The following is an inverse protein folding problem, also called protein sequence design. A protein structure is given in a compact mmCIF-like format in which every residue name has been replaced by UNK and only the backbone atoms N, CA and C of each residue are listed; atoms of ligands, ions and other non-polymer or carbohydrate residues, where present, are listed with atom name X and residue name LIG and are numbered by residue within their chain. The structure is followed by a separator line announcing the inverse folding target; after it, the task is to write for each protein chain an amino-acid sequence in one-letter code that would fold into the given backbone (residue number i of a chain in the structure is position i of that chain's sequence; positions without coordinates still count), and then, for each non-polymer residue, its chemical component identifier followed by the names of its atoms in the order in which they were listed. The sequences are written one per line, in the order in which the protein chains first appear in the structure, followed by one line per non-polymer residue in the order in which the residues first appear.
data_IF_900974478591
#
_entry.id   IF_900974478591
#
_cell.length_a   1.000
_cell.length_b   1.000
_cell.length_c   1.000
_cell.angle_alpha   90.00
_cell.angle_beta   90.00
_cell.angle_gamma   90.00
#
_symmetry.space_group_name_H-M   'P 1'
#
loop_
_entity.id
_entity.type
_entity.pdbx_description
1 polymer ?
#
# COMPACT_ATOMS: atom_id res chain seq x y z
N UNK A 1 30.04 33.70 -30.17
CA UNK A 1 30.51 32.74 -29.92
C UNK A 1 30.19 32.07 -28.23
N UNK A 2 30.64 32.78 -27.71
CA UNK A 2 30.34 32.21 -26.19
C UNK A 2 29.17 31.85 -25.56
N UNK A 3 28.23 32.98 -25.80
CA UNK A 3 26.95 32.85 -25.60
C UNK A 3 25.84 32.02 -25.82
N UNK A 4 26.34 30.94 -26.93
CA UNK A 4 25.23 29.84 -27.39
C UNK A 4 26.15 28.62 -26.70
N UNK A 5 27.06 28.72 -26.09
CA UNK A 5 27.98 27.27 -25.14
C UNK A 5 27.01 27.60 -24.18
N UNK A 6 27.23 28.54 -22.79
CA UNK A 6 26.56 28.81 -21.99
C UNK A 6 25.27 28.35 -21.73
N UNK A 7 24.54 28.11 -22.91
CA UNK A 7 23.22 27.93 -22.99
C UNK A 7 22.82 26.29 -23.23
N UNK A 8 23.74 25.79 -23.67
CA UNK A 8 23.72 24.23 -23.96
C UNK A 8 24.65 23.87 -22.56
N UNK A 9 25.15 24.13 -21.85
CA UNK A 9 25.74 23.49 -20.57
C UNK A 9 24.54 23.72 -19.76
N UNK A 10 23.56 24.76 -19.55
CA UNK A 10 22.65 25.20 -18.54
C UNK A 10 21.29 24.36 -18.91
N UNK A 11 21.06 24.12 -20.52
CA UNK A 11 19.89 23.00 -21.04
C UNK A 11 20.63 21.60 -20.12
N UNK A 12 21.63 20.95 -19.91
CA UNK A 12 22.30 20.15 -19.54
C UNK A 12 22.19 19.73 -17.99
N UNK A 13 22.69 20.88 -17.26
CA UNK A 13 22.09 20.86 -15.90
C UNK A 13 21.05 20.79 -15.06
N UNK A 14 19.27 20.72 -16.54
CA UNK A 14 18.09 20.84 -15.72
C UNK A 14 17.81 19.82 -16.01
N UNK A 15 18.27 18.32 -16.59
CA UNK A 15 18.04 17.62 -16.26
C UNK A 15 18.34 16.43 -15.20
N UNK A 16 17.64 16.70 -14.00
CA UNK A 16 17.61 16.04 -12.76
C UNK A 16 16.64 15.01 -12.73
N UNK A 17 17.37 13.57 -12.45
CA UNK A 17 16.40 12.49 -12.13
C UNK A 17 15.58 12.76 -11.15
N UNK A 18 14.27 12.72 -11.48
CA UNK A 18 13.28 12.77 -10.36
C UNK A 18 13.17 10.90 -9.46
N UNK A 19 13.32 11.18 -8.44
CA UNK A 19 13.38 9.72 -7.44
C UNK A 19 11.69 9.70 -6.52
N UNK A 20 11.68 8.41 -7.87
CA UNK A 20 10.44 7.77 -7.22
C UNK A 20 10.28 7.04 -6.10
N UNK A 21 9.79 7.01 -4.84
CA UNK A 21 8.57 6.88 -4.00
C UNK A 21 8.00 5.91 -4.40
N UNK A 22 7.85 5.38 -3.01
CA UNK A 22 6.81 3.76 -2.66
C UNK A 22 7.17 2.94 -3.64
N UNK A 23 6.63 1.50 -2.91
CA UNK A 23 6.63 -0.02 -3.37
C UNK A 23 5.64 0.63 -5.04
N UNK A 24 5.41 0.32 -6.19
CA UNK A 24 5.10 0.31 -6.91
C UNK A 24 3.59 -0.44 -7.12
N UNK A 25 3.62 -1.73 -6.33
CA UNK A 25 2.53 -2.46 -5.64
C UNK A 25 2.05 -2.59 -4.16
N UNK A 26 0.97 -2.39 -3.82
CA UNK A 26 0.07 -2.99 -2.67
C UNK A 26 -0.04 -4.41 -2.90
N UNK A 27 0.58 -5.74 -2.25
CA UNK A 27 -0.01 -6.97 -2.49
C UNK A 27 -0.85 -6.93 -1.18
N UNK A 28 -1.82 -7.60 -1.13
CA UNK A 28 -2.93 -8.34 -0.22
C UNK A 28 -3.40 -9.45 -0.61
N UNK A 29 -3.54 -10.22 0.26
CA UNK A 29 -3.78 -11.87 0.14
C UNK A 29 -5.30 -11.82 0.89
N UNK A 30 -5.86 -10.67 1.11
CA UNK A 30 -7.34 -10.46 2.09
C UNK A 30 -8.24 -10.72 0.65
N UNK A 31 -9.17 -11.54 0.93
CA UNK A 31 -10.39 -11.15 -0.02
C UNK A 31 -11.54 -10.86 0.09
N UNK A 32 -11.87 -10.28 1.55
CA UNK A 32 -13.13 -9.37 1.70
C UNK A 32 -12.56 -8.64 2.61
N UNK A 33 -13.50 -7.65 3.08
CA UNK A 33 -13.57 -6.14 3.89
C UNK A 33 -14.17 -6.65 5.51
N UNK A 34 -14.53 -8.22 5.40
CA UNK A 34 -15.30 -8.20 7.13
C UNK A 34 -13.54 -8.51 8.26
N UNK A 35 -13.74 -8.32 9.27
CA UNK A 35 -12.43 -8.08 10.31
C UNK A 35 -13.44 -9.19 11.26
N UNK A 36 -12.53 -10.25 11.40
CA UNK A 36 -12.72 -11.08 13.11
C UNK A 36 -11.03 -10.34 13.76
N UNK A 37 -11.64 -10.45 14.82
CA UNK A 37 -10.66 -9.65 15.73
C UNK A 37 -10.00 -10.94 16.23
N UNK A 38 -8.44 -10.78 16.42
CA UNK A 38 -7.32 -12.20 16.75
C UNK A 38 -6.88 -11.87 17.93
N UNK A 39 -6.62 -12.32 19.08
CA UNK A 39 -5.62 -11.73 20.24
C UNK A 39 -4.37 -12.56 20.62
N UNK A 40 -3.27 -11.96 20.78
CA UNK A 40 -2.23 -12.78 21.39
C UNK A 40 -2.43 -12.94 22.80
N UNK A 41 -2.62 -14.21 23.02
CA UNK A 41 -2.47 -14.67 24.40
C UNK A 41 -1.61 -15.85 24.82
N UNK A 42 -1.47 -16.42 26.47
CA UNK A 42 -0.29 -16.51 27.03
C UNK A 42 1.03 -16.07 26.70
N UNK A 43 1.25 -16.42 25.70
CA UNK A 43 2.67 -15.72 24.96
C UNK A 43 3.44 -15.01 23.44
N UNK A 44 3.90 -14.43 23.52
CA UNK A 44 4.82 -13.85 22.29
C UNK A 44 4.59 -14.27 21.11
N UNK A 45 3.79 -14.07 19.58
CA UNK A 45 3.56 -14.77 19.00
C UNK A 45 4.01 -14.18 17.57
N UNK A 46 4.47 -15.04 16.18
CA UNK A 46 4.71 -14.11 15.44
C UNK A 46 3.76 -15.09 14.38
N UNK A 47 2.71 -14.01 13.62
CA UNK A 47 2.11 -14.03 12.59
C UNK A 47 2.60 -13.68 11.15
N UNK A 48 2.49 -14.36 10.05
CA UNK A 48 2.62 -14.47 9.15
C UNK A 48 1.58 -14.75 7.77
N UNK A 49 2.13 -13.92 6.90
CA UNK A 49 1.12 -13.90 5.47
C UNK A 49 2.65 -14.64 4.60
N UNK A 50 1.68 -15.34 4.11
CA UNK A 50 2.42 -15.86 2.61
C UNK A 50 2.28 -15.07 1.43
N UNK A 51 3.24 -14.47 0.26
CA UNK A 51 2.87 -14.20 -0.71
C UNK A 51 3.81 -14.80 -1.91
N UNK A 52 2.92 -15.79 -3.29
CA UNK A 52 3.36 -15.85 -4.19
C UNK A 52 3.48 -14.66 -5.00
N UNK A 53 4.91 -13.89 -5.14
CA UNK A 53 5.25 -12.92 -6.69
C UNK A 53 5.11 -13.46 -7.49
N UNK A 54 5.39 -14.72 -8.31
CA UNK A 54 5.11 -14.83 -9.51
C UNK A 54 3.59 -14.90 -10.05
N UNK A 55 2.72 -15.29 -8.73
CA UNK A 55 1.53 -15.36 -9.16
C UNK A 55 0.80 -14.10 -8.88
N UNK A 56 1.42 -12.95 -8.26
CA UNK A 56 1.16 -11.72 -8.24
C UNK A 56 1.58 -10.82 -9.31
N UNK A 57 2.50 -11.21 -10.18
CA UNK A 57 3.00 -10.74 -11.55
C UNK A 57 4.27 -9.94 -10.80
N UNK A 58 4.41 -9.93 -10.27
CA UNK A 58 5.97 -9.27 -9.29
C UNK A 58 7.09 -10.25 -10.02
N UNK A 59 7.89 -9.01 -10.69
CA UNK A 59 9.22 -9.45 -11.44
C UNK A 59 10.84 -9.65 -10.16
N UNK A 60 11.20 -10.13 -10.11
CA UNK A 60 12.46 -10.43 -9.32
C UNK A 60 13.56 -10.08 -9.92
N UNK A 61 14.89 -9.45 -9.57
CA UNK A 61 14.91 -8.98 -7.78
C UNK A 61 13.64 -8.15 -8.04
N UNK A 62 12.96 -7.89 -6.83
CA UNK A 62 11.73 -6.89 -6.14
C UNK A 62 12.83 -5.84 -5.01
N UNK A 63 12.12 -5.30 -4.55
CA UNK A 63 12.51 -4.37 -3.49
C UNK A 63 10.87 -4.29 -2.34
N UNK A 64 10.98 -4.63 -1.81
CA UNK A 64 10.10 -4.23 -0.29
C UNK A 64 10.42 -2.85 0.46
N UNK A 65 9.54 -2.05 0.68
CA UNK A 65 9.92 -0.64 1.43
C UNK A 65 8.79 -0.58 2.87
N UNK A 66 8.21 -0.98 2.46
CA UNK A 66 7.07 -0.85 3.68
C UNK A 66 6.10 -2.32 3.75
N UNK A 67 5.33 -2.52 5.26
CA UNK A 67 4.97 -3.37 5.35
C UNK A 67 4.30 -3.30 6.00
N UNK A 68 2.57 -3.48 6.19
CA UNK A 68 1.59 -3.23 7.22
C UNK A 68 0.62 -4.28 8.15
N UNK A 69 -0.29 -3.83 8.87
CA UNK A 69 -0.90 -4.67 9.63
C UNK A 69 -2.05 -3.79 10.10
N UNK A 70 -2.97 -4.64 10.06
CA UNK A 70 -4.73 -4.14 10.97
C UNK A 70 -4.48 -4.42 12.29
N UNK A 71 -4.14 -3.43 13.16
CA UNK A 71 -4.20 -3.60 14.64
C UNK A 71 -5.55 -3.06 15.34
N UNK A 72 -6.47 -3.98 16.21
CA UNK A 72 -7.27 -3.72 16.72
C UNK A 72 -7.00 -3.04 18.12
N UNK A 73 -6.23 -3.67 18.94
CA UNK A 73 -5.85 -3.05 20.18
C UNK A 73 -4.28 -3.32 20.41
N UNK A 74 -3.15 -2.05 20.32
CA UNK A 74 -1.51 -2.07 19.94
C UNK A 74 -1.45 -2.12 21.80
N UNK A 75 -0.10 -2.87 22.14
CA UNK A 75 0.55 -2.92 23.39
C UNK A 75 1.35 -1.70 23.45
N UNK A 76 1.06 -0.62 23.48
CA UNK A 76 2.57 0.26 24.02
C UNK A 76 3.44 0.45 24.74
N UNK A 77 4.93 0.25 24.02
CA UNK A 77 6.09 0.44 24.72
C UNK A 77 6.56 -1.21 25.04
N UNK A 78 5.53 -2.39 24.19
CA UNK A 78 6.36 -3.52 23.64
C UNK A 78 7.15 -3.10 22.57
N UNK A 79 8.46 -3.72 22.33
CA UNK A 79 8.79 -4.14 20.77
C UNK A 79 8.02 -4.92 20.06
N UNK A 80 7.99 -5.14 18.46
CA UNK A 80 7.71 -5.81 17.77
C UNK A 80 8.31 -5.41 16.61
N UNK A 81 9.00 -7.26 16.39
CA UNK A 81 10.07 -7.46 15.45
C UNK A 81 9.10 -7.67 13.84
N UNK A 82 9.25 -6.95 12.93
CA UNK A 82 9.24 -6.93 11.63
C UNK A 82 9.53 -7.68 10.81
N UNK A 83 9.52 -8.57 10.31
CA UNK A 83 10.83 -9.79 9.31
C UNK A 83 10.10 -10.14 7.95
N UNK A 84 10.60 -9.76 7.21
CA UNK A 84 10.57 -10.34 5.87
C UNK A 84 11.48 -11.87 5.41
N UNK A 85 10.46 -12.83 5.28
CA UNK A 85 11.22 -13.76 4.48
C UNK A 85 11.56 -14.05 2.97
N UNK A 86 12.51 -14.88 2.28
CA UNK A 86 11.89 -15.25 1.12
C UNK A 86 12.25 -16.70 0.69
N UNK A 87 11.89 -17.48 0.25
CA UNK A 87 12.00 -19.01 -0.02
C UNK A 87 11.58 -19.06 -1.38
N UNK A 88 12.39 -20.17 -1.67
CA UNK A 88 12.49 -20.35 -3.22
C UNK A 88 11.72 -21.35 -3.71
N UNK A 89 11.09 -22.15 -3.00
CA UNK A 89 9.67 -23.12 -3.22
C UNK A 89 8.35 -22.95 -2.42
N UNK A 90 8.56 -21.92 -1.78
CA UNK A 90 7.38 -21.75 -1.27
C UNK A 90 6.24 -22.58 -0.69
N UNK A 91 6.94 -23.84 -0.25
CA UNK A 91 6.08 -24.85 0.67
C UNK A 91 6.28 -24.89 2.05
N UNK A 92 7.51 -24.33 2.47
CA UNK A 92 7.18 -24.16 4.22
C UNK A 92 7.53 -23.08 4.61
N UNK A 93 7.80 -22.26 5.54
CA UNK A 93 8.40 -20.78 6.28
C UNK A 93 9.44 -21.53 7.18
N UNK A 94 9.70 -22.89 7.09
CA UNK A 94 10.59 -23.10 8.13
C UNK A 94 11.98 -23.45 7.02
N UNK A 95 11.85 -23.58 5.77
CA UNK A 95 13.03 -23.18 4.73
C UNK A 95 13.00 -21.90 4.73
N UNK A 96 13.11 -21.08 4.65
CA UNK A 96 12.85 -19.44 4.49
C UNK A 96 13.84 -18.42 5.36
N UNK A 97 14.70 -18.10 4.24
CA UNK A 97 15.82 -17.01 4.72
C UNK A 97 15.14 -15.58 5.12
N UNK A 98 15.74 -15.11 6.25
CA UNK A 98 15.05 -13.69 6.31
C UNK A 98 15.98 -12.82 5.54
N UNK A 99 15.27 -11.88 4.70
CA UNK A 99 15.82 -10.91 3.47
C UNK A 99 15.62 -9.80 4.66
N UNK A 100 15.19 -9.22 5.49
CA UNK A 100 15.16 -7.76 6.37
C UNK A 100 14.47 -7.90 7.47
N UNK A 101 14.75 -7.09 8.52
CA UNK A 101 14.08 -6.80 9.58
C UNK A 101 13.52 -5.70 10.04
N UNK A 102 13.06 -5.57 11.29
CA UNK A 102 13.38 -3.76 11.10
C UNK A 102 12.33 -4.10 13.02
N UNK A 103 12.57 -3.25 14.38
CA UNK A 103 11.63 -3.89 14.84
C UNK A 103 11.19 -1.99 15.31
N UNK A 104 9.68 -2.07 16.27
CA UNK A 104 8.96 -1.26 16.26
C UNK A 104 8.01 -1.22 17.09
N UNK A 105 7.95 -0.17 17.70
CA UNK A 105 6.63 -0.04 18.58
C UNK A 105 5.55 0.62 17.80
N UNK A 106 3.70 0.00 17.88
CA UNK A 106 2.90 -0.07 18.06
C UNK A 106 2.08 0.67 18.72
N UNK A 107 1.51 2.02 18.90
CA UNK A 107 1.33 2.58 19.96
C UNK A 107 -0.28 2.83 19.55
N UNK A 108 -1.28 2.61 18.25
CA UNK A 108 -2.45 3.57 17.70
C UNK A 108 -3.01 2.00 17.10
N UNK A 109 -4.15 1.71 17.02
CA UNK A 109 -4.95 0.76 16.25
C UNK A 109 -5.51 2.04 15.38
N UNK A 110 -5.61 0.48 14.21
CA UNK A 110 -5.90 1.06 12.62
C UNK A 110 -5.07 0.23 12.09
N UNK A 111 -4.48 0.79 10.56
CA UNK A 111 -3.54 0.51 10.03
C UNK A 111 -1.85 0.61 10.38
N UNK A 112 -1.06 0.32 10.97
CA UNK A 112 0.37 0.40 11.05
C UNK A 112 0.91 0.08 9.81
N UNK A 113 2.02 0.69 10.01
CA UNK A 113 2.89 1.14 8.70
C UNK A 113 3.95 0.84 9.10
N UNK A 114 4.96 -0.30 8.91
CA UNK A 114 6.48 -0.25 9.01
C UNK A 114 7.22 -0.25 7.72
N UNK A 115 8.43 0.53 8.04
CA UNK A 115 9.44 0.59 6.88
C UNK A 115 10.48 0.34 6.75
N UNK A 116 11.18 -0.07 6.09
CA UNK A 116 12.62 -0.69 6.01
C UNK A 116 13.34 -0.04 5.25
N UNK A 117 14.54 0.43 6.09
CA UNK A 117 15.57 1.72 5.26
C UNK A 117 16.79 0.70 5.95
N UNK A 118 17.17 0.21 4.75
CA UNK A 118 17.38 0.26 3.38
C UNK A 118 16.03 -0.56 3.01
N UNK A 119 15.09 -0.56 1.61
CA UNK A 119 14.31 -1.69 1.43
C UNK A 119 14.87 -2.57 1.07
N UNK A 120 14.02 -3.71 1.62
CA UNK A 120 14.24 -5.30 1.23
C UNK A 120 14.65 -5.67 -0.26
N UNK A 121 15.56 -6.36 -0.46
CA UNK A 121 15.95 -6.88 -1.89
C UNK A 121 15.04 -8.28 -1.81
N UNK A 122 14.72 -8.73 -2.43
CA UNK A 122 14.22 -10.05 -2.37
C UNK A 122 13.97 -10.77 -4.09
N UNK A 123 15.22 -11.93 -4.11
CA UNK A 123 15.51 -12.52 -5.25
C UNK A 123 14.59 -13.74 -5.11
N UNK A 124 13.92 -14.25 -4.56
CA UNK A 124 13.28 -15.60 -4.38
C UNK A 124 11.05 -15.17 -4.85
N UNK A 125 10.54 -16.27 -5.48
CA UNK A 125 9.58 -16.06 -5.90
C UNK A 125 8.13 -15.92 -5.05
N UNK A 126 9.16 -16.70 -3.02
CA UNK A 126 7.64 -16.54 -2.44
C UNK A 126 8.64 -15.48 -1.49
N UNK A 127 7.52 -14.62 -0.87
CA UNK A 127 7.97 -14.01 0.45
C UNK A 127 7.16 -14.22 1.80
N UNK A 128 7.57 -14.23 3.10
CA UNK A 128 6.83 -14.50 3.80
C UNK A 128 6.97 -13.10 4.71
N UNK A 129 5.61 -12.24 5.04
CA UNK A 129 5.89 -10.61 6.51
C UNK A 129 5.56 -11.46 7.29
N UNK A 130 6.24 -11.23 8.51
CA UNK A 130 5.90 -11.68 9.66
C UNK A 130 5.98 -10.55 10.85
N UNK A 131 4.85 -10.61 11.93
CA UNK A 131 5.10 -9.35 12.84
C UNK A 131 4.81 -10.45 14.24
N UNK A 132 6.31 -10.01 15.17
CA UNK A 132 6.44 -10.78 15.89
C UNK A 132 5.58 -10.20 17.34
N UNK A 133 4.27 -10.51 17.71
CA UNK A 133 3.51 -9.71 18.59
C UNK A 133 3.60 -10.15 19.90
N UNK A 134 3.65 -9.28 20.82
CA UNK A 134 3.33 -8.97 22.14
C UNK A 134 2.36 -9.93 22.80
N UNK A 135 2.17 -10.78 23.84
CA UNK A 135 0.58 -10.74 24.58
C UNK A 135 -0.19 -9.51 24.81
N UNK A 136 -1.39 -9.87 24.89
CA UNK A 136 -2.82 -8.85 24.86
C UNK A 136 -2.75 -7.60 23.48
N UNK A 137 -1.63 -8.29 22.23
CA UNK A 137 -1.90 -7.53 21.36
C UNK A 137 -2.86 -8.15 20.22
N UNK A 138 -4.02 -7.02 20.07
CA UNK A 138 -4.92 -7.62 18.93
C UNK A 138 -5.28 -6.95 18.02
N UNK A 139 -5.16 -7.93 16.83
CA UNK A 139 -4.81 -7.56 15.33
C UNK A 139 -6.47 -7.81 14.69
N UNK A 140 -6.44 -7.47 13.33
CA UNK A 140 -7.70 -7.72 12.16
C UNK A 140 -6.92 -8.89 11.37
N UNK A 141 -8.15 -9.68 11.22
CA UNK A 141 -8.00 -10.50 9.52
C UNK A 141 -9.11 -10.98 8.98
N UNK A 142 -8.99 -11.25 7.84
CA UNK A 142 -10.03 -11.67 6.65
C UNK A 142 -10.70 -12.31 7.57
N UNK A 143 -12.24 -12.82 7.06
CA UNK A 143 -13.01 -13.77 7.81
C UNK A 143 -12.75 -14.76 6.41
N UNK A 144 -12.37 -15.19 5.19
CA UNK A 144 -12.45 -15.52 4.30
C UNK A 144 -10.99 -16.37 3.98
N UNK A 145 -10.88 -17.49 3.87
CA UNK A 145 -9.86 -18.36 3.50
C UNK A 145 -9.09 -19.09 4.56
N UNK A 146 -8.30 -19.86 4.44
CA UNK A 146 -7.72 -20.56 5.92
C UNK A 146 -6.28 -19.85 6.11
N UNK A 147 -6.15 -19.47 7.06
CA UNK A 147 -5.02 -18.81 7.99
C UNK A 147 -3.73 -19.38 7.07
N UNK A 148 -2.77 -18.54 6.95
CA UNK A 148 -1.80 -18.29 5.93
C UNK A 148 -0.52 -18.42 7.16
N UNK A 149 -0.99 -19.34 8.24
CA UNK A 149 0.12 -19.27 9.48
C UNK A 149 0.23 -18.16 10.83
N UNK A 150 -0.29 -18.83 11.66
CA UNK A 150 0.33 -18.36 13.01
C UNK A 150 1.22 -18.98 13.92
N UNK A 151 2.11 -18.94 13.82
CA UNK A 151 3.43 -19.55 14.82
C UNK A 151 3.02 -19.29 16.26
N UNK A 152 3.40 -20.04 17.17
CA UNK A 152 3.60 -19.96 18.78
C UNK A 152 5.57 -20.24 18.81
N UNK A 153 5.90 -19.34 19.03
CA UNK A 153 7.28 -19.09 18.86
C UNK A 153 7.60 -19.38 20.22
N UNK A 154 7.86 -20.70 21.25
CA UNK A 154 8.11 -20.69 22.42
C UNK A 154 10.16 -20.94 22.82
N UNK A 155 10.26 -20.42 23.67
CA UNK A 155 11.52 -19.87 24.05
C UNK A 155 11.84 -19.94 25.85
N UNK A 156 11.39 -21.03 26.43
CA UNK A 156 11.21 -20.69 27.94
C UNK A 156 12.09 -20.03 28.52
N UNK A 157 11.94 -18.43 29.39
CA UNK A 157 12.47 -17.46 29.50
C UNK A 157 13.17 -16.59 28.69
N UNK A 158 13.26 -16.48 27.16
CA UNK A 158 13.28 -16.05 26.26
C UNK A 158 12.91 -15.11 25.08
N UNK A 159 13.42 -14.62 23.86
CA UNK A 159 12.40 -14.22 22.87
C UNK A 159 13.12 -15.19 21.90
N UNK A 160 11.73 -15.33 20.74
CA UNK A 160 11.94 -16.52 19.85
C UNK A 160 13.28 -16.06 18.92
N UNK A 161 14.11 -16.74 18.35
CA UNK A 161 15.35 -16.54 17.31
C UNK A 161 14.65 -16.78 15.85
N UNK A 162 14.03 -15.05 15.45
CA UNK A 162 13.63 -14.69 13.74
C UNK A 162 14.12 -15.11 13.50
N UNK A 163 15.49 -15.16 13.33
CA UNK A 163 16.07 -15.45 12.39
C UNK A 163 16.24 -17.03 11.64
N UNK A 164 15.85 -17.54 12.90
CA UNK A 164 15.70 -19.46 12.37
C UNK A 164 14.43 -19.54 12.49
N UNK A 165 13.20 -19.83 11.78
CA UNK A 165 12.13 -20.03 11.88
C UNK A 165 11.78 -21.54 12.24
N UNK A 166 12.72 -22.67 11.40
CA UNK A 166 12.94 -23.90 12.11
C UNK A 166 13.00 -24.12 13.07
N UNK A 167 14.01 -23.34 13.86
CA UNK A 167 13.95 -23.63 15.15
C UNK A 167 12.85 -23.50 16.40
N UNK A 168 11.53 -22.95 16.02
CA UNK A 168 10.43 -22.77 16.75
C UNK A 168 9.61 -24.17 17.32
N UNK A 169 9.58 -23.69 18.49
CA UNK A 169 9.43 -25.08 19.75
C UNK A 169 8.46 -25.70 19.27
N UNK A 170 7.38 -25.34 17.86
CA UNK A 170 6.39 -25.76 17.37
C UNK A 170 5.97 -25.47 16.00
N UNK A 171 5.99 -26.36 15.35
CA UNK A 171 6.00 -25.62 13.74
C UNK A 171 4.44 -26.65 13.07
N UNK A 172 3.72 -25.38 12.92
CA UNK A 172 2.12 -26.15 12.45
C UNK A 172 3.11 -26.48 10.90
N UNK A 173 1.94 -27.47 10.14
CA UNK A 173 2.44 -27.95 8.66
C UNK A 173 2.18 -27.14 7.63
N UNK A 174 2.46 -26.25 6.68
CA UNK A 174 2.40 -25.67 6.05
C UNK A 174 0.97 -25.17 5.05
N UNK A 175 0.32 -26.34 5.16
CA UNK A 175 -0.98 -26.71 4.87
C UNK A 175 -2.16 -25.90 5.26
N UNK A 176 -2.33 -26.33 7.12
CA UNK A 176 -2.49 -25.87 8.36
C UNK A 176 -3.60 -27.00 8.93
N UNK A 177 -2.90 -28.39 8.64
CA UNK A 177 -3.73 -29.30 8.86
C UNK A 177 -3.52 -30.08 10.50
N UNK A 178 -2.81 -29.30 11.34
CA UNK A 178 -2.40 -30.31 12.56
C UNK A 178 -2.07 -29.19 13.39
N UNK A 179 -1.82 -29.69 14.46
CA UNK A 179 -1.93 -28.59 15.41
C UNK A 179 -0.71 -27.85 16.14
N UNK A 180 -0.55 -26.35 15.64
CA UNK A 180 0.12 -25.44 15.97
C UNK A 180 -1.46 -24.21 15.18
N UNK A 181 -2.40 -24.83 15.46
CA UNK A 181 -3.76 -23.97 14.54
C UNK A 181 -4.67 -23.55 15.42
N UNK A 182 -4.07 -21.96 15.23
CA UNK A 182 -5.41 -20.82 15.12
C UNK A 182 -5.48 -20.94 14.43
N UNK A 183 -6.43 -21.73 14.09
CA UNK A 183 -7.40 -21.89 12.55
C UNK A 183 -8.17 -20.66 12.83
N UNK A 184 -7.64 -19.63 11.93
CA UNK A 184 -8.01 -18.17 12.51
C UNK A 184 -9.24 -18.23 11.77
N UNK A 185 -9.87 -18.92 10.63
CA UNK A 185 -10.45 -19.15 10.02
C UNK A 185 -10.51 -17.89 8.83
N UNK A 186 -9.62 -17.44 8.36
CA UNK A 186 -9.38 -16.12 8.22
C UNK A 186 -7.42 -15.71 8.37
N UNK A 187 -6.95 -14.95 7.46
CA UNK A 187 -5.69 -14.30 7.29
C UNK A 187 -5.59 -12.85 8.00
N UNK A 188 -4.49 -12.86 8.97
CA UNK A 188 -4.12 -11.74 9.38
C UNK A 188 -3.99 -10.63 8.08
N UNK A 189 -4.83 -9.49 8.39
CA UNK A 189 -4.88 -8.26 7.85
C UNK A 189 -3.32 -7.56 7.42
N UNK A 190 -2.28 -8.41 6.60
CA UNK A 190 -1.01 -7.86 6.22
C UNK A 190 -1.01 -7.46 4.84
N UNK A 191 -0.42 -6.61 4.79
CA UNK A 191 0.35 -5.99 3.13
C UNK A 191 1.40 -5.61 2.94
N UNK A 192 1.98 -5.90 2.08
CA UNK A 192 3.53 -5.01 1.63
C UNK A 192 3.10 -4.60 0.38
N UNK A 193 3.87 -3.06 0.56
CA UNK A 193 4.49 -2.48 -1.08
C UNK A 193 6.09 -3.46 -1.36
N UNK A 194 5.52 -3.48 -2.77
CA UNK A 194 6.73 -3.52 -3.40
C UNK A 194 6.94 -3.28 -5.09
N UNK A 195 7.97 -3.24 -5.24
CA UNK A 195 8.57 -2.91 -6.84
C UNK A 195 9.41 -3.98 -7.21
N UNK A 196 9.25 -4.09 -9.04
CA UNK A 196 9.79 -4.86 -9.04
C UNK A 196 10.31 -4.46 -10.09
N UNK A 197 11.79 -5.34 -9.90
CA UNK A 197 13.24 -5.10 -10.87
C UNK A 197 13.28 -4.96 -11.86
N UNK A 198 12.85 -3.45 -12.73
CA UNK A 198 13.14 -3.62 -14.00
C UNK A 198 14.15 -2.42 -13.54
N UNK A 199 15.62 -2.63 -13.71
CA UNK A 199 16.34 -1.45 -13.42
C UNK A 199 16.27 0.45 -13.00
N UNK A 200 16.48 0.13 -12.50
CA UNK A 200 16.92 2.21 -12.27
C UNK A 200 18.20 2.02 -11.93
N UNK A 201 18.85 2.62 -12.72
CA UNK A 201 20.80 2.92 -12.58
C UNK A 201 21.02 3.18 -10.75
N UNK A 202 21.88 2.58 -10.42
CA UNK A 202 22.18 2.81 -9.07
C UNK A 202 22.75 4.18 -9.20
N UNK A 203 21.76 4.81 -7.62
CA UNK A 203 22.05 6.38 -6.92
C UNK A 203 23.24 6.40 -5.60
N UNK A 204 24.10 7.39 -6.41
CA UNK A 204 25.20 7.04 -5.22
C UNK A 204 24.89 8.13 -4.06
N UNK A 205 25.57 7.46 -2.76
CA UNK A 205 25.12 8.06 -1.79
C UNK A 205 24.77 9.70 -1.06
N UNK A 206 23.48 10.05 -0.98
CA UNK A 206 23.18 10.89 0.03
C UNK A 206 22.78 10.97 1.36
N UNK A 207 23.42 11.62 2.10
CA UNK A 207 23.24 11.68 3.32
C UNK A 207 21.59 11.76 3.79
N UNK A 208 20.64 10.96 4.43
CA UNK A 208 19.18 10.96 4.82
C UNK A 208 18.92 12.36 5.48
N UNK A 209 17.81 12.93 4.62
CA UNK A 209 16.87 14.10 4.80
C UNK A 209 15.88 13.67 6.17
N UNK A 210 15.94 14.25 6.99
CA UNK A 210 14.55 14.18 8.38
C UNK A 210 13.33 13.52 8.11
N UNK A 211 13.18 12.64 9.03
CA UNK A 211 11.77 12.51 8.96
C UNK A 211 10.66 12.75 9.21
N UNK A 212 9.65 12.84 8.18
CA UNK A 212 8.11 13.52 8.13
C UNK A 212 7.98 12.80 7.05
N UNK A 213 7.34 11.68 6.83
CA UNK A 213 6.23 11.50 5.55
C UNK A 213 5.16 11.92 5.65
N UNK A 214 4.92 13.58 5.28
CA UNK A 214 3.90 14.11 4.43
C UNK A 214 3.52 13.53 3.14
N UNK A 215 2.76 13.32 3.19
CA UNK A 215 1.87 12.80 1.52
C UNK A 215 2.31 14.43 1.02
N UNK A 216 2.85 14.56 -0.05
CA UNK A 216 3.38 15.90 -0.93
C UNK A 216 2.30 15.27 -2.36
N UNK A 217 1.88 17.29 -3.18
CA UNK A 217 1.75 17.11 -4.48
C UNK A 217 3.25 17.57 -5.20
N UNK A 218 3.37 16.85 -6.26
CA UNK A 218 4.66 16.97 -7.28
C UNK A 218 4.15 17.84 -8.68
N UNK A 219 4.87 18.12 -8.95
CA UNK A 219 4.53 18.80 -10.43
C UNK A 219 5.34 17.67 -11.36
N UNK A 220 4.23 17.31 -11.95
CA UNK A 220 4.06 16.39 -13.32
C UNK A 220 4.79 17.15 -14.24
N UNK A 221 5.24 15.97 -15.02
CA UNK A 221 6.54 16.20 -16.11
C UNK A 221 5.78 17.24 -17.28
N UNK A 222 6.26 17.36 -17.64
CA UNK A 222 5.69 18.65 -19.51
C UNK A 222 5.62 17.55 -20.25
N UNK A 223 6.25 16.66 -20.19
CA UNK A 223 5.74 15.99 -21.66
C UNK A 223 4.71 14.90 -21.34
N UNK A 224 3.93 14.85 -20.23
CA UNK A 224 2.80 13.63 -19.76
C UNK A 224 1.78 13.72 -20.49
N UNK A 225 1.43 12.98 -21.73
CA UNK A 225 0.08 12.91 -22.35
C UNK A 225 -1.14 13.01 -21.74
N UNK A 226 -1.92 14.14 -21.42
CA UNK A 226 -2.99 13.74 -20.87
C UNK A 226 -4.20 13.93 -21.93
N UNK A 227 -3.89 13.60 -23.15
CA UNK A 227 -4.80 13.62 -24.34
C UNK A 227 -6.36 12.73 -23.90
N UNK A 228 -5.64 11.61 -23.16
CA UNK A 228 -6.73 10.96 -22.57
C UNK A 228 -7.44 10.40 -21.38
N UNK A 229 -7.39 12.20 -20.86
CA UNK A 229 -8.01 12.80 -20.03
C UNK A 229 -9.05 12.97 -20.19
N UNK A 230 -10.32 12.40 -19.94
CA UNK A 230 -11.92 12.60 -20.31
C UNK A 230 -12.80 13.27 -18.75
N UNK A 231 -13.42 14.06 -19.21
CA UNK A 231 -14.16 14.49 -18.49
C UNK A 231 -15.57 13.25 -18.09
N UNK A 232 -16.15 13.46 -16.68
CA UNK A 232 -17.20 12.23 -16.61
C UNK A 232 -18.34 13.44 -16.87
N UNK A 233 -19.38 12.97 -17.82
CA UNK A 233 -20.39 13.24 -18.34
C UNK A 233 -21.08 14.25 -17.03
N UNK A 234 -21.24 13.27 -15.54
CA UNK A 234 -22.17 14.01 -14.40
C UNK A 234 -21.76 14.54 -13.37
N UNK A 235 -19.87 14.71 -13.54
CA UNK A 235 -19.16 15.20 -12.37
C UNK A 235 -17.63 16.09 -13.34
N UNK A 236 -18.16 17.02 -14.03
CA UNK A 236 -17.84 17.78 -14.71
C UNK A 236 -16.19 18.20 -14.57
N UNK A 237 -15.65 18.43 -13.29
CA UNK A 237 -15.03 18.98 -12.49
C UNK A 237 -13.85 17.59 -12.26
N UNK A 238 -14.63 16.57 -12.23
CA UNK A 238 -13.48 15.20 -11.84
C UNK A 238 -13.26 14.54 -13.89
N UNK A 239 -11.82 13.96 -13.71
CA UNK A 239 -11.32 13.52 -14.88
C UNK A 239 -11.32 12.21 -14.60
N UNK A 240 -11.00 11.40 -15.15
CA UNK A 240 -10.79 10.35 -15.80
C UNK A 240 -9.89 9.45 -16.88
N UNK A 241 -8.81 8.80 -16.79
CA UNK A 241 -7.63 8.51 -17.75
C UNK A 241 -8.57 7.18 -19.09
N UNK A 242 -9.45 7.71 -19.47
CA UNK A 242 -9.67 6.80 -20.84
C UNK A 242 -8.74 5.53 -21.34
N UNK A 243 -7.29 5.67 -21.47
CA UNK A 243 -6.24 4.73 -22.03
C UNK A 243 -6.26 3.87 -20.25
N UNK A 244 -6.57 4.02 -19.32
CA UNK A 244 -6.74 3.17 -18.38
C UNK A 244 -7.85 2.12 -18.62
N UNK A 245 -8.91 2.77 -18.73
CA UNK A 245 -10.00 2.43 -19.00
C UNK A 245 -10.29 1.05 -20.55
N UNK A 246 -9.49 1.76 -21.89
CA UNK A 246 -10.20 1.10 -22.70
C UNK A 246 -8.42 0.05 -23.37
N UNK A 247 -7.20 0.61 -22.62
CA UNK A 247 -6.11 -0.18 -23.23
C UNK A 247 -5.68 -1.04 -21.90
N UNK A 248 -5.79 -0.52 -20.49
CA UNK A 248 -4.77 -1.30 -19.52
C UNK A 248 -6.06 -2.67 -19.25
N UNK A 249 -7.64 -1.85 -18.84
CA UNK A 249 -8.63 -2.77 -18.86
C UNK A 249 -8.85 -3.38 -20.11
N UNK A 250 -8.81 -2.69 -21.04
CA UNK A 250 -9.26 -3.67 -22.47
C UNK A 250 -10.98 -3.91 -22.21
N UNK A 251 -11.55 -2.26 -22.15
CA UNK A 251 -12.40 -2.08 -21.81
C UNK A 251 -13.17 -3.03 -20.70
N UNK A 252 -12.61 -3.80 -19.79
CA UNK A 252 -13.63 -5.20 -18.59
C UNK A 252 -14.55 -3.55 -17.46
N UNK A 253 -13.36 -2.69 -17.34
CA UNK A 253 -14.44 -1.93 -16.27
C UNK A 253 -15.04 -0.66 -17.16
N UNK A 254 -16.02 0.09 -17.00
CA UNK A 254 -16.84 1.26 -16.62
C UNK A 254 -16.75 2.14 -15.68
N UNK A 255 -15.98 3.16 -15.80
CA UNK A 255 -15.62 4.30 -14.51
C UNK A 255 -16.93 5.09 -14.77
N UNK A 256 -17.62 5.10 -13.27
CA UNK A 256 -18.92 6.08 -13.50
C UNK A 256 -18.58 6.92 -12.56
N UNK A 257 -19.04 8.46 -12.44
CA UNK A 257 -18.83 9.40 -11.25
C UNK A 257 -20.58 9.88 -10.93
N UNK A 258 -20.85 10.04 -9.39
CA UNK A 258 -21.56 11.00 -9.39
C UNK A 258 -21.39 12.02 -8.36
N UNK A 259 -21.91 13.11 -8.38
CA UNK A 259 -21.66 13.94 -7.15
C UNK A 259 -22.79 13.29 -6.57
N UNK A 260 -21.91 13.81 -5.06
CA UNK A 260 -23.04 13.10 -3.72
C UNK A 260 -22.78 14.21 -2.78
N UNK A 261 -23.79 14.70 -2.36
CA UNK A 261 -23.97 15.41 -0.54
C UNK A 261 -22.69 15.73 0.37
N UNK A 262 -21.99 16.63 0.57
CA UNK A 262 -21.01 17.05 1.52
C UNK A 262 -20.88 16.00 2.88
N UNK A 263 -22.50 16.04 3.21
CA UNK A 263 -22.70 15.62 4.64
C UNK A 263 -22.41 13.44 4.26
N UNK A 264 -22.52 13.30 3.37
CA UNK A 264 -22.22 11.87 2.94
C UNK A 264 -20.64 10.99 3.16
N UNK A 265 -19.47 12.44 3.53
CA UNK A 265 -18.17 12.02 3.76
C UNK A 265 -17.82 11.26 5.01
N UNK A 266 -16.98 10.66 4.68
CA UNK A 266 -16.22 10.38 6.13
C UNK A 266 -15.31 11.64 6.85
N UNK A 267 -15.48 11.22 8.15
CA UNK A 267 -14.19 12.45 9.04
C UNK A 267 -13.23 13.24 8.02
N UNK A 268 -12.85 14.12 8.01
CA UNK A 268 -11.45 14.18 7.38
C UNK A 268 -10.58 13.57 8.49
N UNK A 269 -9.18 13.03 7.44
CA UNK A 269 -8.66 13.22 7.88
C UNK A 269 -7.49 14.15 8.82
N UNK A 270 -6.41 13.65 9.56
CA UNK A 270 -5.89 14.51 10.67
C UNK A 270 -4.64 15.19 9.67
N UNK A 271 -4.63 16.24 9.91
CA UNK A 271 -3.98 17.27 9.37
C UNK A 271 -4.22 17.94 7.82
N UNK A 272 -5.40 17.24 7.28
CA UNK A 272 -6.23 17.43 5.65
C UNK A 272 -7.38 17.97 5.87
N UNK A 273 -7.97 18.66 5.31
CA UNK A 273 -9.12 19.76 5.20
C UNK A 273 -9.91 19.08 3.82
N UNK A 274 -11.12 18.77 3.65
CA UNK A 274 -11.17 18.52 2.56
C UNK A 274 -12.09 19.94 1.84
N UNK A 275 -11.56 20.46 0.49
CA UNK A 275 -12.38 21.68 0.17
C UNK A 275 -12.61 21.20 -1.35
N UNK A 276 -12.80 20.17 -1.76
CA UNK A 276 -13.44 19.82 -3.12
C UNK A 276 -14.99 19.50 -2.67
N UNK A 277 -15.65 19.15 -3.68
CA UNK A 277 -16.63 18.36 -3.67
C UNK A 277 -16.28 16.85 -3.79
N UNK A 278 -17.31 16.54 -3.30
CA UNK A 278 -17.29 14.84 -3.09
C UNK A 278 -17.99 14.23 -4.17
N UNK A 279 -17.38 13.55 -4.59
CA UNK A 279 -17.76 12.60 -5.83
C UNK A 279 -17.85 10.95 -5.46
N UNK A 280 -18.81 9.98 -6.01
CA UNK A 280 -18.88 8.72 -5.76
C UNK A 280 -18.77 8.37 -7.10
N UNK A 281 -17.33 7.52 -7.08
CA UNK A 281 -16.57 6.66 -8.22
C UNK A 281 -17.10 5.29 -7.99
N UNK A 282 -17.70 4.78 -9.00
CA UNK A 282 -18.06 3.27 -9.10
C UNK A 282 -17.64 2.90 -10.81
N UNK A 283 -16.70 1.77 -10.30
CA UNK A 283 -16.22 0.59 -11.59
C UNK A 283 -17.60 -0.33 -11.76
N UNK A 284 -17.69 -0.18 -13.37
CA UNK A 284 -18.78 -1.33 -13.58
C UNK A 284 -18.12 -2.48 -14.21
N UNK A 285 -18.66 -3.48 -14.01
CA UNK A 285 -18.09 -4.58 -15.26
C UNK A 285 -18.85 -4.85 -16.09
N UNK A 286 -18.89 -5.74 -17.58
CA UNK A 286 -19.68 -5.55 -18.53
C UNK A 286 -20.98 -6.33 -18.31
N UNK A 287 -21.28 -6.84 -17.07
CA UNK A 287 -22.47 -7.43 -16.88
C UNK A 287 -23.33 -6.82 -15.65
N UNK A 288 -22.65 -5.48 -15.95
CA UNK A 288 -23.13 -4.15 -15.15
C UNK A 288 -23.10 -4.35 -13.36
N UNK A 289 -22.41 -5.63 -13.31
CA UNK A 289 -22.09 -5.53 -11.65
C UNK A 289 -21.34 -4.28 -11.47
N UNK A 290 -21.40 -3.93 -10.12
CA UNK A 290 -20.30 -3.01 -9.27
C UNK A 290 -19.58 -3.72 -9.25
N UNK A 291 -18.31 -3.23 -9.16
CA UNK A 291 -16.33 -3.41 -8.50
C UNK A 291 -16.42 -3.07 -7.62
N UNK A 292 -16.75 -4.22 -6.31
CA UNK A 292 -16.13 -3.57 -4.09
C UNK A 292 -14.92 -3.49 -3.79
N UNK A 293 -14.44 -4.44 -5.26
CA UNK A 293 -12.73 -4.85 -4.49
C UNK A 293 -11.90 -4.44 -5.41
N UNK A 294 -10.69 -3.85 -4.99
CA UNK A 294 -8.96 -3.27 -5.41
C UNK A 294 -9.52 -3.64 -6.69
N UNK A 295 -9.02 -2.84 -7.81
CA UNK A 295 -8.50 -2.64 -9.47
C UNK A 295 -7.14 -3.52 -9.30
N UNK A 296 -6.59 -3.86 -10.30
CA UNK A 296 -5.46 -4.92 -10.36
C UNK A 296 -4.94 -3.45 -11.04
N UNK A 297 -5.11 -2.75 -11.60
CA UNK A 297 -4.54 -1.65 -12.17
C UNK A 297 -5.06 -0.38 -11.73
N UNK A 298 -4.43 0.72 -11.22
CA UNK A 298 -5.11 1.92 -11.40
C UNK A 298 -5.89 2.51 -12.49
N UNK A 299 -6.87 3.50 -12.28
CA UNK A 299 -7.24 4.55 -13.03
C UNK A 299 -7.08 5.77 -12.42
N UNK A 300 -6.65 6.35 -13.15
CA UNK A 300 -6.06 7.80 -12.57
C UNK A 300 -6.75 8.80 -12.81
N UNK A 301 -7.22 9.58 -12.08
CA UNK A 301 -8.51 10.32 -11.94
C UNK A 301 -7.64 11.92 -11.48
N UNK A 302 -7.86 12.68 -12.20
CA UNK A 302 -8.08 14.05 -11.84
C UNK A 302 -9.06 14.73 -11.14
N UNK A 303 -8.78 16.01 -10.35
CA UNK A 303 -9.79 17.05 -10.31
C UNK A 303 -9.15 18.10 -10.27
N UNK A 304 -9.92 19.06 -10.88
CA UNK A 304 -9.36 20.63 -10.96
C UNK A 304 -9.76 21.33 -9.52
N UNK A 305 -9.00 21.80 -8.62
CA UNK A 305 -9.16 22.44 -7.85
C UNK A 305 -9.32 24.05 -7.92
N UNK A 306 -9.68 24.17 -6.78
CA UNK A 306 -9.89 25.91 -6.85
C UNK A 306 -8.21 26.13 -7.12
N UNK A 307 -8.17 27.18 -8.07
CA UNK A 307 -6.98 27.71 -7.93
C UNK A 307 -6.30 28.27 -6.84
N UNK A 308 -6.68 28.99 -5.37
CA UNK A 308 -6.09 29.12 -4.65
C UNK A 308 -5.43 27.90 -3.60
N UNK A 309 -6.10 26.71 -3.96
CA UNK A 309 -5.66 25.55 -3.64
C UNK A 309 -4.44 24.44 -4.50
N UNK A 310 -4.58 24.98 -5.65
CA UNK A 310 -4.06 24.04 -6.86
C UNK A 310 -2.49 23.85 -6.50
N UNK A 311 -1.88 24.32 -5.81
CA UNK A 311 -0.22 24.15 -5.45
C UNK A 311 -0.12 22.92 -4.14
N UNK A 312 -1.12 22.94 -3.57
CA UNK A 312 -1.43 22.18 -2.16
C UNK A 312 -2.14 20.81 -2.21
N UNK A 313 -3.15 20.98 -3.25
CA UNK A 313 -4.19 20.08 -3.72
C UNK A 313 -3.80 18.42 -3.28
N UNK A 314 -4.13 17.61 -2.60
CA UNK A 314 -4.14 16.50 -2.93
C UNK A 314 -5.17 16.08 -2.71
N UNK A 315 -5.47 14.44 -4.01
CA UNK A 315 -6.35 13.85 -4.07
C UNK A 315 -6.58 12.91 -3.11
N UNK A 316 -8.20 12.56 -2.44
CA UNK A 316 -8.00 11.54 -1.65
C UNK A 316 -9.05 10.26 -1.90
N UNK A 317 -9.05 9.45 -1.91
CA UNK A 317 -10.23 8.51 -1.72
C UNK A 317 -10.58 7.61 -1.15
N UNK A 318 -12.00 7.51 -0.36
CA UNK A 318 -12.53 7.27 0.68
C UNK A 318 -13.78 5.53 0.40
N UNK A 319 -12.78 4.62 0.43
CA UNK A 319 -13.21 3.44 0.69
C UNK A 319 -13.65 2.42 1.63
N UNK A 320 -14.11 1.53 1.59
CA UNK A 320 -14.45 0.29 2.69
C UNK A 320 -15.60 0.88 3.46
N UNK A 321 -15.68 0.60 4.64
CA UNK A 321 -16.75 0.26 5.37
C UNK A 321 -16.60 0.38 7.15
N UNK A 322 -16.81 1.61 7.72
CA UNK A 322 -16.77 2.50 7.29
C UNK A 322 -16.46 2.95 6.34
N UNK A 323 -16.48 3.89 5.37
CA UNK A 323 -15.18 4.51 4.48
C UNK A 323 -14.44 5.45 5.26
N UNK A 324 -13.51 4.75 5.09
CA UNK A 324 -12.28 6.33 5.45
C UNK A 324 -11.05 6.48 4.49
N UNK A 325 -11.54 7.81 4.14
CA UNK A 325 -9.88 8.26 3.53
C UNK A 325 -8.52 7.73 3.87
N UNK A 326 -7.98 7.66 2.11
CA UNK A 326 -6.59 7.51 2.18
C UNK A 326 -6.67 8.62 1.06
N UNK A 327 -5.56 9.62 1.09
CA UNK A 327 -4.80 10.38 0.82
C UNK A 327 -3.90 10.30 -0.15
N UNK A 328 -3.81 10.51 -1.36
CA UNK A 328 -2.92 9.76 -2.24
C UNK A 328 -1.71 10.74 -2.70
N UNK A 329 -0.53 9.72 -3.34
CA UNK A 329 0.52 10.62 -3.58
C UNK A 329 -0.06 11.47 -5.32
N UNK A 330 -0.18 12.90 -5.06
CA UNK A 330 -0.78 13.59 -6.14
C UNK A 330 0.20 14.19 -7.03
N UNK A 331 0.34 14.32 -8.34
CA UNK A 331 0.73 15.15 -9.72
C UNK A 331 -0.13 16.25 -9.77
N UNK A 332 0.61 17.20 -10.38
CA UNK A 332 -0.14 18.25 -10.67
C UNK A 332 0.42 18.28 -12.28
N UNK A 333 -0.51 18.22 -12.78
CA UNK A 333 -0.58 18.69 -14.75
C UNK A 333 -1.49 20.13 -14.86
N UNK A 334 -1.05 20.88 -14.79
CA UNK A 334 -1.40 22.63 -15.21
C UNK A 334 -2.50 23.14 -13.93
N UNK A 335 -3.70 23.09 -14.25
CA UNK A 335 -4.89 23.07 -13.39
C UNK A 335 -5.46 21.88 -13.34
N UNK A 336 -5.18 20.48 -13.08
CA UNK A 336 -5.72 19.58 -12.81
C UNK A 336 -4.50 18.64 -11.97
N UNK A 337 -5.22 18.74 -10.58
CA UNK A 337 -4.36 17.10 -9.73
C UNK A 337 -4.65 15.91 -10.20
N UNK A 338 -3.73 15.27 -10.07
CA UNK A 338 -4.15 13.74 -10.39
C UNK A 338 -3.88 12.23 -9.58
N UNK A 339 -4.75 11.57 -9.12
CA UNK A 339 -3.68 10.37 -8.47
C UNK A 339 -4.27 9.40 -9.11
N UNK A 340 -3.45 8.12 -9.11
CA UNK A 340 -3.88 6.91 -8.84
C UNK A 340 -4.85 6.12 -8.20
N UNK A 341 -6.12 5.69 -8.66
CA UNK A 341 -7.14 4.94 -8.15
C UNK A 341 -7.10 4.11 -7.99
N UNK A 342 -7.10 3.05 -7.30
CA UNK A 342 -7.47 1.44 -7.13
C UNK A 342 -9.03 0.93 -6.83
N UNK A 343 -9.39 1.99 -6.23
CA UNK A 343 -11.16 2.00 -5.40
C UNK A 343 -11.53 2.22 -6.12
N UNK A 344 -13.46 2.32 -6.28
CA UNK A 344 -14.19 2.52 -6.27
C UNK A 344 -15.17 3.13 -4.83
N UNK A 345 -15.63 4.36 -4.80
CA UNK A 345 -15.90 5.07 -3.53
C UNK A 345 -15.68 6.60 -3.74
N UNK A 346 -15.65 7.39 -2.62
CA UNK A 346 -15.59 8.78 -1.97
C UNK A 346 -14.44 9.43 -2.64
N UNK A 347 -14.41 9.89 -3.97
CA UNK A 347 -13.34 11.08 -4.51
C UNK A 347 -13.43 12.08 -3.99
N UNK A 348 -12.39 13.72 -3.43
CA UNK A 348 -12.37 14.33 -3.25
C UNK A 348 -10.98 14.98 -3.17
N UNK A 349 -10.71 15.95 -3.06
CA UNK A 349 -9.70 16.93 -3.08
C UNK A 349 -9.33 17.59 -1.28
N UNK A 350 -8.35 17.79 -1.19
CA UNK A 350 -7.93 18.33 0.46
C UNK A 350 -6.80 18.91 0.46
N UNK A 351 -6.70 19.63 1.48
CA UNK A 351 -5.33 20.22 1.26
C UNK A 351 -4.82 20.16 2.77
N UNK A 352 -3.32 20.27 3.18
CA UNK A 352 -2.81 20.09 4.31
C UNK A 352 -3.70 21.74 5.17
N UNK A 353 -3.68 21.27 7.10
CA UNK A 353 -4.35 22.06 7.78
C UNK A 353 -2.77 21.71 9.07
N UNK A 354 -2.92 22.89 9.26
CA UNK A 354 -1.51 22.79 10.49
C UNK A 354 -2.55 22.21 11.54
#
# INVERSE_FOLDING_TARGET
MIKKIALIALLLAVLLPLSVSAGERTLSINGNDQNAVWFISGEPSMVLNGFDLAAAGVALPAVIDRVSIGVQTPVPGSSIDVVIYQDANGGSPADAAVAGRTTVDITQSGTFTAVFDPAVNITQPVVWVGFYLPVNFEFLADTSGSSVLTYWAWTAGGRFDVNNLGSAGVLGPADGSAPVNINMNGKARITLEITSGTTPAPAANVTPAANSSTITQTVGGSAANINYMVAYPDCSAALYDTGDEVISFRDYINPHCREVPSWQAPANPRHYVRRGTLYDILFFTPYSSVMTERLNIAVTHCIRPAAEDLNTALVGVAFGMPRQWRILPTERYNDLVCAEVFYGGNLSYFVPSP
#
